data_IF_422273845498
#
_entry.id   IF_422273845498
#
_cell.length_a   1.000
_cell.length_b   1.000
_cell.length_c   1.000
_cell.angle_alpha   90.00
_cell.angle_beta   90.00
_cell.angle_gamma   90.00
#
_symmetry.space_group_name_H-M   'P 1'
#
loop_
_entity.id
_entity.type
_entity.pdbx_description
1 polymer ?
#
# COMPACT_ATOMS: atom_id res chain seq x y z
N UNK A 1 -0.41 1.24 15.44
CA UNK A 1 -1.11 2.65 15.41
C UNK A 1 -1.59 2.29 13.45
N UNK A 2 -2.71 3.37 13.55
CA UNK A 2 -3.45 3.14 12.00
C UNK A 2 -3.29 4.52 11.20
N UNK A 3 -3.04 3.96 9.92
CA UNK A 3 -2.42 4.83 8.77
C UNK A 3 -3.71 4.43 7.69
N UNK A 4 -4.10 6.02 7.23
CA UNK A 4 -5.16 5.77 6.22
C UNK A 4 -4.76 5.76 4.58
N UNK A 5 -4.85 5.15 3.78
CA UNK A 5 -4.73 4.91 2.08
C UNK A 5 -5.91 5.90 1.95
N UNK A 6 -5.01 6.91 1.17
CA UNK A 6 -6.45 7.76 0.53
C UNK A 6 -6.02 7.46 -1.71
N UNK A 7 -5.00 7.04 -1.71
CA UNK A 7 -4.70 6.54 -3.08
C UNK A 7 -3.88 5.04 -3.20
N UNK A 8 -4.94 4.77 -4.28
CA UNK A 8 -3.90 3.59 -4.88
C UNK A 8 -3.92 3.97 -6.54
N UNK A 9 -2.32 3.81 -6.69
CA UNK A 9 -1.86 4.17 -8.47
C UNK A 9 -1.53 2.86 -8.86
N UNK A 10 -1.38 2.54 -10.14
CA UNK A 10 -0.28 1.54 -10.64
C UNK A 10 0.35 2.51 -11.48
N UNK A 11 1.63 2.91 -11.65
CA UNK A 11 2.56 3.85 -12.74
C UNK A 11 2.43 3.39 -13.93
N UNK A 12 2.39 3.88 -15.14
CA UNK A 12 2.64 3.14 -16.42
C UNK A 12 4.09 2.23 -16.31
N UNK A 13 5.19 2.11 -15.36
CA UNK A 13 6.48 1.67 -14.94
C UNK A 13 5.84 0.37 -14.73
N UNK A 14 4.67 0.23 -13.99
CA UNK A 14 3.82 -1.12 -13.65
C UNK A 14 4.16 -1.17 -12.09
N UNK A 15 4.86 -0.48 -11.48
CA UNK A 15 5.10 -0.32 -10.13
C UNK A 15 3.64 0.33 -9.09
N UNK A 16 3.44 -0.40 -7.68
CA UNK A 16 1.96 0.08 -7.08
C UNK A 16 2.41 0.45 -5.93
N UNK A 17 1.57 1.55 -5.73
CA UNK A 17 1.53 2.88 -5.06
C UNK A 17 0.67 2.97 -3.84
N UNK A 18 0.73 2.88 -2.85
CA UNK A 18 -0.23 2.76 -1.47
C UNK A 18 -0.11 4.24 -0.66
N UNK A 19 -0.39 5.44 -1.14
CA UNK A 19 -0.23 6.62 -0.62
C UNK A 19 -1.45 7.00 0.79
N UNK A 20 -0.51 7.64 1.65
CA UNK A 20 -1.21 8.16 2.74
C UNK A 20 -1.55 9.25 3.10
N UNK A 21 -2.68 9.35 4.12
CA UNK A 21 -3.45 10.57 4.56
C UNK A 21 -2.65 11.31 5.17
N UNK A 22 -1.58 11.09 6.03
CA UNK A 22 -0.77 11.75 6.89
C UNK A 22 0.41 11.96 5.91
N UNK A 23 1.00 11.28 5.28
CA UNK A 23 1.44 11.86 4.59
C UNK A 23 3.41 11.42 5.12
N UNK A 24 4.38 12.34 4.84
CA UNK A 24 5.99 11.56 5.88
C UNK A 24 5.81 11.46 6.66
N UNK A 25 6.42 9.95 7.38
CA UNK A 25 6.66 10.27 8.41
C UNK A 25 8.25 9.71 8.44
N UNK A 26 9.19 10.09 9.33
CA UNK A 26 10.28 9.79 9.33
C UNK A 26 11.05 8.29 9.31
N UNK A 27 10.45 7.87 9.67
CA UNK A 27 10.33 5.77 10.35
C UNK A 27 10.03 5.17 9.51
N UNK A 28 9.06 5.85 7.95
CA UNK A 28 8.47 5.21 7.09
C UNK A 28 10.04 4.78 5.96
N UNK A 29 10.86 5.78 5.87
CA UNK A 29 12.01 5.52 5.20
C UNK A 29 13.21 4.72 5.67
N UNK A 30 12.53 3.92 6.82
CA UNK A 30 13.90 3.02 6.97
C UNK A 30 13.08 1.73 6.51
N UNK A 31 11.75 1.22 5.73
CA UNK A 31 11.32 0.33 5.57
C UNK A 31 12.19 -0.55 4.64
N UNK A 32 13.04 0.00 4.21
CA UNK A 32 14.35 -0.65 3.31
C UNK A 32 14.92 -2.21 4.06
N UNK A 33 14.76 -1.47 4.74
CA UNK A 33 15.69 -2.75 6.19
C UNK A 33 15.37 -3.78 6.16
N UNK A 34 14.41 -4.02 6.47
CA UNK A 34 13.23 -5.31 6.66
C UNK A 34 12.08 -5.06 5.16
N UNK A 35 12.17 -4.75 4.62
CA UNK A 35 11.07 -4.31 3.70
C UNK A 35 11.39 -4.78 2.65
N UNK A 36 11.23 -6.16 2.12
CA UNK A 36 11.06 -7.37 1.17
C UNK A 36 10.39 -6.77 -0.07
N UNK A 37 11.39 -6.03 -1.17
CA UNK A 37 11.07 -5.11 -2.03
C UNK A 37 9.77 -3.92 -1.72
N UNK A 38 9.81 -3.50 -0.76
CA UNK A 38 8.84 -2.54 -0.07
C UNK A 38 9.59 -1.48 0.09
N UNK A 39 9.29 -0.20 -0.48
CA UNK A 39 9.47 1.31 -0.33
C UNK A 39 9.08 2.25 -0.30
N UNK A 40 9.68 3.05 0.64
CA UNK A 40 8.93 4.32 0.80
C UNK A 40 9.27 5.31 -0.01
N UNK A 41 8.45 6.42 -0.46
CA UNK A 41 8.74 7.28 -1.58
C UNK A 41 7.83 8.40 -0.98
N UNK A 42 8.92 9.65 -0.87
CA UNK A 42 8.96 10.87 -0.29
C UNK A 42 8.15 11.66 -1.23
N UNK A 43 7.74 11.64 -2.48
CA UNK A 43 7.64 12.35 -3.73
C UNK A 43 5.80 12.25 -3.13
N UNK A 44 5.74 10.83 -3.36
CA UNK A 44 4.45 10.22 -3.61
C UNK A 44 3.63 10.37 -2.20
N UNK A 45 4.43 10.36 -1.46
CA UNK A 45 4.04 10.16 -0.21
C UNK A 45 3.29 8.22 0.03
N UNK A 46 3.92 7.57 -0.01
CA UNK A 46 3.22 6.32 0.14
C UNK A 46 4.02 4.97 -0.19
N UNK A 47 3.89 3.54 -0.14
CA UNK A 47 4.64 2.87 0.24
C UNK A 47 5.02 1.90 -1.34
N UNK A 48 5.70 1.70 -1.81
CA UNK A 48 5.55 0.91 -3.37
C UNK A 48 6.29 -0.86 -3.02
N UNK A 49 5.90 -1.03 -4.63
CA UNK A 49 5.97 -1.98 -4.57
C UNK A 49 7.22 -2.29 -6.20
N UNK A 50 7.88 -3.21 -6.59
CA UNK A 50 8.21 -3.25 -7.84
C UNK A 50 7.00 -3.55 -8.48
N UNK A 51 7.22 -3.15 -10.22
CA UNK A 51 6.24 -4.21 -11.29
C UNK A 51 6.23 -5.32 -10.46
N UNK A 52 5.14 -6.61 -10.77
CA UNK A 52 4.39 -7.77 -10.72
C UNK A 52 5.64 -8.67 -11.44
N UNK A 53 6.29 -9.32 -11.34
CA UNK A 53 6.66 -10.64 -11.97
C UNK A 53 6.02 -11.98 -11.71
N UNK A 54 5.58 -12.66 -10.56
CA UNK A 54 4.59 -13.42 -10.31
C UNK A 54 3.69 -13.40 -9.51
N UNK A 55 3.80 -12.20 -8.69
CA UNK A 55 2.75 -12.11 -7.84
C UNK A 55 1.72 -11.24 -8.51
N UNK A 56 0.16 -11.42 -8.05
CA UNK A 56 -0.63 -10.54 -8.43
C UNK A 56 -0.40 -8.35 -7.33
N UNK A 57 -1.02 -7.64 -8.12
CA UNK A 57 -1.32 -6.11 -7.55
C UNK A 57 -1.76 -6.66 -6.61
N UNK A 58 -2.61 -7.65 -6.52
CA UNK A 58 -3.58 -7.75 -5.04
C UNK A 58 -2.74 -7.94 -3.71
N UNK A 59 -1.84 -8.99 -4.24
CA UNK A 59 -0.47 -10.22 -3.73
C UNK A 59 0.09 -8.94 -3.02
N UNK A 60 0.74 -8.04 -3.70
CA UNK A 60 1.70 -6.81 -3.52
C UNK A 60 0.71 -5.71 -2.64
N UNK A 61 -0.30 -5.84 -2.94
CA UNK A 61 -1.14 -4.77 -1.66
C UNK A 61 -1.33 -5.59 -0.27
N UNK A 62 -1.40 -7.31 -0.13
CA UNK A 62 -1.29 -7.91 1.00
C UNK A 62 0.02 -7.32 1.45
N UNK A 63 1.25 -8.16 1.07
CA UNK A 63 2.46 -7.96 1.01
C UNK A 63 2.92 -6.64 1.86
N UNK A 64 2.30 -5.44 1.26
CA UNK A 64 2.62 -3.56 1.76
C UNK A 64 2.48 -3.55 3.07
N UNK A 65 0.99 -3.82 3.41
CA UNK A 65 0.04 -3.84 4.55
C UNK A 65 1.06 -4.69 5.69
N UNK A 66 1.59 -6.48 5.28
CA UNK A 66 1.93 -7.10 6.15
C UNK A 66 3.35 -6.60 6.41
N UNK A 67 3.78 -6.65 5.53
CA UNK A 67 5.58 -5.83 5.94
C UNK A 67 5.72 -4.44 6.93
N UNK A 68 4.48 -3.57 6.19
CA UNK A 68 4.63 -2.31 7.34
C UNK A 68 3.70 -2.39 8.96
N UNK A 69 2.92 -3.38 9.04
CA UNK A 69 2.33 -4.01 10.31
C UNK A 69 3.89 -4.45 10.83
N UNK A 70 4.37 -5.89 10.46
CA UNK A 70 5.60 -6.58 11.29
C UNK A 70 7.05 -5.57 11.42
N UNK A 71 7.33 -4.31 10.35
CA UNK A 71 8.23 -3.84 10.39
C UNK A 71 7.94 -2.37 11.14
N UNK A 72 6.65 -1.60 11.44
CA UNK A 72 6.70 -0.61 12.49
C UNK A 72 5.59 -0.38 12.95
N UNK A 73 4.90 -1.58 13.42
CA UNK A 73 3.70 -1.80 14.14
C UNK A 73 2.01 -0.72 13.70
N UNK A 74 2.45 -0.76 12.18
CA UNK A 74 1.56 -0.17 11.85
C UNK A 74 0.75 -1.06 11.15
N UNK A 75 -0.79 -0.43 11.17
CA UNK A 75 -1.53 -0.99 10.12
C UNK A 75 -2.43 0.28 9.17
N UNK A 76 -2.62 -0.11 8.26
CA UNK A 76 -2.95 -0.36 6.87
C UNK A 76 -4.36 0.18 6.74
N UNK A 77 -4.88 1.30 6.75
CA UNK A 77 -6.68 0.81 6.03
C UNK A 77 -7.39 1.95 5.39
N UNK A 78 -8.17 1.24 4.63
CA UNK A 78 -8.58 2.37 3.35
C UNK A 78 -9.11 3.47 4.04
N UNK A 79 -8.73 4.66 3.63
CA UNK A 79 -9.88 5.99 3.77
C UNK A 79 -11.53 5.70 3.92
N UNK A 80 -12.03 6.72 4.33
CA UNK A 80 -13.48 6.82 3.41
C UNK A 80 -13.55 7.08 2.04
N UNK A 81 -13.21 7.80 1.30
CA UNK A 81 -12.47 7.91 -0.02
C UNK A 81 -11.53 7.52 -0.52
N UNK A 82 -11.07 6.64 -1.14
CA UNK A 82 -10.27 6.38 -1.65
C UNK A 82 -9.97 7.10 -3.14
N UNK A 83 -9.25 7.79 -3.68
CA UNK A 83 -8.73 7.74 -5.20
C UNK A 83 -7.76 6.55 -6.14
N UNK A 84 -8.70 6.22 -6.85
CA UNK A 84 -8.26 4.89 -7.69
C UNK A 84 -7.48 5.39 -9.19
N UNK A 85 -6.13 5.00 -9.19
CA UNK A 85 -5.36 5.67 -10.47
C UNK A 85 -4.72 3.93 -11.56
N UNK A 86 -5.14 3.96 -12.74
CA UNK A 86 -4.99 2.78 -12.97
C UNK A 86 -5.21 1.49 -12.68
N UNK A 87 -6.34 1.37 -11.68
CA UNK A 87 -6.64 0.18 -11.01
C UNK A 87 -8.27 0.06 -11.66
N UNK A 88 -8.18 -1.44 -11.90
CA UNK A 88 -9.24 -2.12 -13.00
C UNK A 88 -10.29 -2.18 -11.81
N UNK A 89 -11.79 -2.33 -11.94
CA UNK A 89 -12.82 -2.36 -11.01
C UNK A 89 -12.51 -3.67 -10.09
N UNK A 90 -12.12 -4.94 -10.71
CA UNK A 90 -12.27 -6.33 -10.30
C UNK A 90 -11.24 -6.27 -9.00
N UNK A 91 -10.22 -5.02 -9.10
CA UNK A 91 -8.76 -5.12 -8.22
C UNK A 91 -9.30 -4.45 -7.16
N UNK A 92 -9.76 -2.88 -7.56
CA UNK A 92 -10.52 -2.05 -6.41
C UNK A 92 -11.54 -3.25 -5.77
N UNK A 93 -12.22 -4.09 -5.59
CA UNK A 93 -13.46 -4.68 -5.17
C UNK A 93 -12.79 -5.88 -4.18
N UNK A 94 -11.37 -6.72 -5.11
CA UNK A 94 -10.50 -7.37 -4.17
C UNK A 94 -9.96 -7.01 -2.99
N UNK A 95 -9.46 -5.23 -3.13
CA UNK A 95 -9.01 -4.65 -2.22
C UNK A 95 -9.97 -4.24 -1.26
N UNK A 96 -10.92 -3.81 -1.71
CA UNK A 96 -12.25 -2.99 -0.52
C UNK A 96 -12.56 -4.29 0.33
N UNK A 97 -13.08 -5.76 -0.24
CA UNK A 97 -13.61 -6.89 0.35
C UNK A 97 -12.59 -7.36 1.39
N UNK A 98 -11.06 -6.81 1.13
CA UNK A 98 -10.14 -7.65 1.73
C UNK A 98 -9.87 -6.65 3.34
N UNK A 99 -10.32 -5.34 2.74
CA UNK A 99 -9.81 -4.56 4.05
C UNK A 99 -10.81 -4.23 5.11
N UNK A 100 -12.30 -4.77 4.85
CA UNK A 100 -13.70 -4.61 5.57
C UNK A 100 -13.45 -5.97 6.33
N UNK A 101 -13.07 -7.13 5.89
CA UNK A 101 -12.83 -8.47 6.38
C UNK A 101 -11.65 -7.93 7.65
N UNK A 102 -10.68 -7.84 7.69
CA UNK A 102 -10.42 -7.12 8.49
C UNK A 102 -10.53 -6.62 9.93
N UNK A 103 -11.36 -6.20 9.55
CA UNK A 103 -12.02 -5.01 10.90
C UNK A 103 -13.42 -6.50 11.76
N UNK A 104 -13.56 -7.46 11.19
CA UNK A 104 -14.39 -8.36 11.80
C UNK A 104 -13.34 -9.66 13.16
#
# INVERSE_FOLDING_TARGET
MIEKINKIEILDSGELYLCLVSGERASYQHIYRDGREVYWDNDKQGFKSPKPRKWSYFDWYKHICLVVSQSMNLTLELAKTVEWKNISSELQLKIINHDQSAHH
#
